data_IF_303312432778
#
_entry.id   IF_303312432778
#
_cell.length_a   1.000
_cell.length_b   1.000
_cell.length_c   1.000
_cell.angle_alpha   90.00
_cell.angle_beta   90.00
_cell.angle_gamma   90.00
#
_symmetry.space_group_name_H-M   'P 1'
#
loop_
_entity.id
_entity.type
_entity.pdbx_description
1 polymer ?
#
# COMPACT_ATOMS: atom_id res chain seq x y z
N UNK A 1 9.47 9.99 -21.64
CA UNK A 1 9.15 8.80 -20.80
C UNK A 1 7.61 9.30 -19.86
N UNK A 2 6.79 7.87 -20.20
CA UNK A 2 5.69 8.17 -20.37
C UNK A 2 5.42 8.28 -18.24
N UNK A 3 4.57 8.75 -17.49
CA UNK A 3 4.43 8.51 -16.22
C UNK A 3 3.23 8.98 -16.09
N UNK A 4 2.43 7.31 -15.28
CA UNK A 4 1.53 6.86 -14.71
C UNK A 4 1.12 6.71 -13.70
N UNK A 5 0.06 6.74 -13.49
CA UNK A 5 -0.44 6.29 -11.55
C UNK A 5 -1.71 5.80 -11.26
N UNK A 6 -1.43 4.52 -10.23
CA UNK A 6 -2.69 4.07 -9.79
C UNK A 6 -3.01 4.33 -8.30
N UNK A 7 -4.16 5.00 -8.06
CA UNK A 7 -4.28 5.29 -6.95
C UNK A 7 -5.91 4.37 -6.26
N UNK A 8 -5.32 4.41 -4.92
CA UNK A 8 -6.23 3.58 -3.92
C UNK A 8 -6.26 4.17 -2.86
N UNK A 9 -7.43 5.03 -2.94
CA UNK A 9 -7.37 5.94 -1.90
C UNK A 9 -8.41 5.15 -0.85
N UNK A 10 -9.22 5.92 0.77
CA UNK A 10 -9.38 5.88 1.82
C UNK A 10 -9.97 4.15 2.02
N UNK A 11 -8.80 3.76 2.12
CA UNK A 11 -8.55 2.40 2.49
C UNK A 11 -8.53 2.30 4.11
N UNK A 12 -9.56 1.64 4.84
CA UNK A 12 -9.72 1.80 6.31
C UNK A 12 -9.75 0.47 6.80
N UNK A 13 -8.54 0.71 7.79
CA UNK A 13 -8.82 -0.78 8.46
C UNK A 13 -8.21 -0.42 10.10
N UNK A 14 -8.76 -0.99 10.91
CA UNK A 14 -7.87 -1.40 12.14
C UNK A 14 -7.17 -1.81 12.71
N UNK A 15 -6.50 -1.10 12.90
CA UNK A 15 -4.65 -2.06 13.46
C UNK A 15 -4.16 -1.32 15.27
N UNK A 16 -3.47 -2.13 15.00
CA UNK A 16 -3.02 -1.55 16.91
C UNK A 16 -1.77 -0.38 16.80
N UNK A 17 -1.42 -0.17 15.96
CA UNK A 17 0.03 0.69 15.93
C UNK A 17 0.28 2.28 17.35
N UNK A 18 1.34 2.49 17.65
CA UNK A 18 1.38 3.42 18.12
C UNK A 18 3.16 2.82 19.24
N UNK A 19 3.39 4.30 20.38
CA UNK A 19 4.25 4.31 21.17
C UNK A 19 3.58 3.84 22.15
N UNK A 20 2.23 4.37 22.36
CA UNK A 20 2.03 4.40 24.01
C UNK A 20 1.13 3.33 23.97
N UNK A 21 0.69 2.18 25.31
CA UNK A 21 0.30 1.41 25.33
C UNK A 21 -1.07 0.74 25.16
N UNK A 22 -1.65 2.49 25.43
CA UNK A 22 -3.14 2.35 25.43
C UNK A 22 -3.22 2.31 23.44
N UNK A 23 -2.49 3.09 23.08
CA UNK A 23 -2.80 2.79 21.14
C UNK A 23 -2.36 1.10 20.79
N UNK A 24 -1.64 0.16 21.13
CA UNK A 24 -1.54 -1.00 21.28
C UNK A 24 -2.66 -1.67 21.80
N UNK A 25 -2.99 -1.76 22.56
CA UNK A 25 -4.31 -2.53 23.42
C UNK A 25 -5.55 -1.70 22.85
N UNK A 26 -6.06 -0.78 22.60
CA UNK A 26 -7.19 -0.39 22.19
C UNK A 26 -7.19 -0.39 20.67
N UNK A 27 -6.40 0.13 19.77
CA UNK A 27 -6.35 0.11 18.49
C UNK A 27 -6.72 1.22 18.11
N UNK A 28 -6.87 1.33 16.72
CA UNK A 28 -7.53 2.42 16.18
C UNK A 28 -8.04 2.59 14.66
N UNK A 29 -8.53 3.03 14.39
CA UNK A 29 -8.94 3.49 12.92
C UNK A 29 -7.90 3.81 12.01
N UNK A 30 -7.08 3.37 11.18
CA UNK A 30 -5.68 3.72 9.99
C UNK A 30 -7.05 3.73 8.78
N UNK A 31 -6.37 5.21 7.90
CA UNK A 31 -7.21 5.62 6.34
C UNK A 31 -5.65 5.60 5.86
N UNK A 32 -5.82 4.87 4.70
CA UNK A 32 -4.25 4.94 3.59
C UNK A 32 -4.90 4.95 2.50
N UNK A 33 -3.65 5.49 2.19
CA UNK A 33 -3.93 6.37 0.71
C UNK A 33 -2.58 5.58 -0.16
N UNK A 34 -2.55 4.70 -1.26
CA UNK A 34 -1.73 4.70 -1.83
C UNK A 34 -1.27 5.34 -3.26
N UNK A 35 -0.30 5.63 -3.94
CA UNK A 35 0.18 5.96 -5.44
C UNK A 35 1.07 5.35 -6.00
N UNK A 36 0.72 4.65 -7.05
CA UNK A 36 1.93 3.65 -7.54
C UNK A 36 2.10 4.35 -8.83
N UNK A 37 3.47 4.73 -9.21
CA UNK A 37 3.89 5.59 -10.02
C UNK A 37 4.63 4.80 -11.12
N UNK A 38 4.32 4.49 -12.50
CA UNK A 38 5.01 3.96 -13.39
C UNK A 38 3.89 3.74 -14.86
N UNK A 39 4.76 3.69 -16.18
CA UNK A 39 4.20 3.39 -17.31
C UNK A 39 3.32 2.41 -17.52
N UNK A 40 2.15 2.77 -17.74
CA UNK A 40 0.62 1.93 -17.45
C UNK A 40 0.68 1.37 -19.23
N UNK A 41 1.50 2.01 -20.31
CA UNK A 41 1.42 1.81 -21.88
C UNK A 41 0.99 0.49 -22.18
N UNK A 42 2.13 -0.57 -21.59
CA UNK A 42 1.46 -1.68 -22.07
C UNK A 42 0.23 -2.25 -21.51
N UNK A 43 0.32 -2.79 -20.33
CA UNK A 43 -1.39 -3.26 -19.64
C UNK A 43 -2.68 -2.43 -20.45
N UNK A 44 -2.37 -1.37 -21.21
CA UNK A 44 -3.34 -0.33 -21.57
C UNK A 44 -3.50 -0.50 -22.90
N UNK A 45 -2.68 -1.29 -23.72
CA UNK A 45 -2.45 -2.25 -24.86
C UNK A 45 -3.06 -2.68 -25.12
N UNK A 46 -2.18 -3.68 -23.83
CA UNK A 46 -3.03 -5.68 -24.32
C UNK A 46 -3.91 -5.86 -23.55
N UNK A 47 -4.65 -5.54 -22.58
CA UNK A 47 -5.36 -5.30 -21.87
C UNK A 47 -4.95 -6.74 -21.03
N UNK A 48 -3.93 -6.71 -20.44
CA UNK A 48 -3.59 -8.34 -19.96
C UNK A 48 -3.30 -7.93 -18.24
N UNK A 49 -4.30 -8.52 -17.59
CA UNK A 49 -3.38 -8.30 -16.11
C UNK A 49 -2.13 -8.89 -15.73
N UNK A 50 -1.53 -9.43 -16.28
CA UNK A 50 -0.03 -10.22 -16.00
C UNK A 50 0.96 -8.90 -16.08
N UNK A 51 0.67 -8.30 -17.55
CA UNK A 51 1.56 -6.60 -17.77
C UNK A 51 1.08 -5.74 -16.84
N UNK A 52 0.22 -5.64 -16.03
CA UNK A 52 0.03 -4.35 -14.77
C UNK A 52 0.14 -4.82 -13.74
N UNK A 53 -0.52 -3.85 -12.81
CA UNK A 53 -1.01 -4.00 -11.76
C UNK A 53 -2.56 -4.83 -11.13
N UNK A 54 -2.85 -5.89 -10.07
CA UNK A 54 -3.65 -6.02 -9.51
C UNK A 54 -3.85 -5.72 -8.30
N UNK A 55 -4.48 -4.57 -8.32
CA UNK A 55 -4.87 -3.41 -7.63
C UNK A 55 -5.61 -4.11 -6.14
N UNK A 56 -5.97 -5.15 -6.63
CA UNK A 56 -6.74 -6.33 -5.24
C UNK A 56 -5.14 -6.88 -4.38
N UNK A 57 -4.46 -7.24 -5.24
CA UNK A 57 -3.09 -7.87 -4.62
C UNK A 57 -2.66 -6.47 -3.72
N UNK A 58 -2.38 -5.30 -4.12
CA UNK A 58 -2.34 -4.04 -3.14
C UNK A 58 -2.67 -3.66 -2.18
N UNK A 59 -4.46 -3.80 -1.85
CA UNK A 59 -5.24 -3.96 -1.08
C UNK A 59 -4.50 -4.68 -0.16
N UNK A 60 -4.53 -5.88 -0.52
CA UNK A 60 -4.43 -6.85 1.00
C UNK A 60 -3.00 -6.99 1.39
N UNK A 61 -1.72 -6.76 -0.20
CA UNK A 61 -0.30 -5.75 1.12
C UNK A 61 -0.80 -5.06 2.37
N UNK A 62 -1.82 -4.06 2.27
CA UNK A 62 -1.79 -2.65 2.73
C UNK A 62 -2.57 -3.68 3.69
N UNK A 63 -3.48 -4.12 3.91
CA UNK A 63 -4.51 -4.88 4.70
C UNK A 63 -3.54 -5.57 5.97
N UNK A 64 -2.95 -6.33 5.17
CA UNK A 64 -1.87 -7.64 6.03
C UNK A 64 -1.32 -6.77 6.82
N UNK A 65 -0.60 -5.92 6.53
CA UNK A 65 0.63 -5.25 7.28
C UNK A 65 0.08 -4.20 8.46
N UNK A 66 -1.21 -3.35 7.83
CA UNK A 66 -1.67 -2.76 8.78
C UNK A 66 -2.84 -3.52 9.89
N UNK A 67 -2.90 -4.68 9.44
CA UNK A 67 -4.20 -5.45 10.26
C UNK A 67 -2.99 -6.54 11.32
N UNK A 68 -2.71 -6.71 10.84
CA UNK A 68 -1.66 -8.05 11.45
C UNK A 68 -0.24 -7.95 11.94
N UNK A 69 0.22 -7.25 11.33
CA UNK A 69 1.47 -6.26 11.96
C UNK A 69 0.88 -5.30 12.94
N UNK A 70 2.09 -5.35 14.11
CA UNK A 70 1.94 -4.14 14.85
C UNK A 70 3.72 -3.27 15.26
N UNK A 71 3.44 -2.05 14.62
CA UNK A 71 4.67 -0.96 14.88
C UNK A 71 4.57 0.45 15.78
N UNK A 72 5.49 0.40 16.01
CA UNK A 72 5.24 1.82 17.44
C UNK A 72 5.28 2.95 16.62
N UNK A 73 5.72 3.38 15.09
CA UNK A 73 5.62 4.31 14.35
C UNK A 73 5.09 4.24 12.94
N UNK A 74 3.62 5.15 12.61
CA UNK A 74 2.77 5.29 11.88
C UNK A 74 4.16 5.34 10.49
N UNK A 75 5.18 5.86 10.38
CA UNK A 75 6.11 6.00 9.47
C UNK A 75 6.67 4.21 9.02
N UNK A 76 6.64 3.86 10.09
CA UNK A 76 7.25 2.40 9.93
C UNK A 76 6.09 1.78 9.37
N UNK A 77 4.96 1.69 9.66
CA UNK A 77 3.58 1.37 8.93
C UNK A 77 3.96 1.52 7.18
N UNK A 78 4.19 2.74 6.62
CA UNK A 78 4.16 3.37 5.36
C UNK A 78 5.34 2.85 5.15
N UNK A 79 6.01 2.88 5.32
CA UNK A 79 7.21 2.51 5.13
C UNK A 79 7.51 1.10 4.76
N UNK A 80 6.90 0.03 5.50
CA UNK A 80 6.70 -1.79 5.33
C UNK A 80 5.80 -1.29 4.14
N UNK A 81 4.86 -1.09 3.87
CA UNK A 81 3.38 -1.04 2.81
C UNK A 81 4.68 -0.76 1.65
N UNK A 82 5.31 0.29 1.38
CA UNK A 82 5.97 0.97 0.15
C UNK A 82 6.63 0.12 -0.20
N UNK A 83 7.67 -0.75 0.32
CA UNK A 83 8.82 -1.68 0.29
C UNK A 83 8.24 -2.76 -0.23
N UNK A 84 7.23 -3.21 0.83
CA UNK A 84 6.29 -4.57 -0.04
C UNK A 84 5.78 -4.35 -1.70
N UNK A 85 5.36 -3.73 -1.80
CA UNK A 85 4.79 -2.86 -3.11
C UNK A 85 6.08 -2.99 -4.04
N UNK A 86 7.02 -2.33 -3.78
CA UNK A 86 8.21 -2.06 -4.41
C UNK A 86 9.00 -3.25 -5.02
N UNK A 87 8.99 -4.38 -4.24
CA UNK A 87 9.68 -6.01 -3.94
C UNK A 87 8.61 -6.32 -4.86
N UNK A 88 7.24 -6.31 -4.48
CA UNK A 88 6.04 -7.28 -5.36
C UNK A 88 5.90 -6.57 -6.95
N UNK A 89 5.97 -5.53 -7.46
CA UNK A 89 6.14 -4.83 -8.57
C UNK A 89 6.89 -4.29 -9.08
N UNK A 90 7.28 -3.71 -10.39
CA UNK A 90 8.19 -3.17 -10.82
C UNK A 90 7.51 -1.72 -11.09
N UNK A 91 7.61 -1.01 -9.98
CA UNK A 91 6.89 0.54 -10.21
C UNK A 91 8.53 1.64 -9.95
N UNK A 92 8.30 2.42 -10.38
CA UNK A 92 9.13 3.63 -10.35
C UNK A 92 9.24 4.37 -9.13
N UNK A 93 8.12 3.87 -8.38
CA UNK A 93 8.02 4.65 -6.76
C UNK A 93 6.83 4.79 -6.01
N UNK A 94 6.55 4.51 -5.11
CA UNK A 94 5.45 4.47 -4.32
C UNK A 94 5.28 5.71 -3.19
N UNK A 95 3.71 6.15 -3.09
CA UNK A 95 3.57 6.95 -1.68
C UNK A 95 2.58 6.62 -1.77
N UNK A 96 2.68 6.54 0.03
CA UNK A 96 1.76 5.93 1.12
C UNK A 96 1.63 7.09 2.55
#
# INVERSE_FOLDING_TARGET
>A
MKSDKITLRNMVFYGYHGVFEGEKELGQRFEVDVELHMDLSVPGQTDDLEQGINYVDVYTIVQTIVQERTYDLVEAVAENIAETILDAYSVDYVVV
#
